data_IF_793888762635
#
_entry.id   IF_793888762635
#
_cell.length_a   1.000
_cell.length_b   1.000
_cell.length_c   1.000
_cell.angle_alpha   90.00
_cell.angle_beta   90.00
_cell.angle_gamma   90.00
#
_symmetry.space_group_name_H-M   'P 1'
#
loop_
_entity.id
_entity.type
_entity.pdbx_description
1 polymer ?
#
# COMPACT_ATOMS: atom_id res chain seq x y z
N UNK A 1 26.61 8.58 10.15
CA UNK A 1 26.27 9.13 11.94
C UNK A 1 24.83 8.66 11.92
N UNK A 2 25.54 7.92 13.01
CA UNK A 2 24.48 7.17 13.73
C UNK A 2 24.84 6.63 14.94
N UNK A 3 24.38 7.24 16.28
CA UNK A 3 24.73 6.75 17.32
C UNK A 3 23.29 6.44 18.12
N UNK A 4 22.85 5.19 18.32
CA UNK A 4 21.95 4.96 19.07
C UNK A 4 22.90 3.94 20.13
N UNK A 5 22.54 4.08 21.39
CA UNK A 5 23.43 3.61 22.85
C UNK A 5 22.75 2.66 23.49
N UNK A 6 23.03 1.46 23.62
CA UNK A 6 22.04 0.61 24.31
C UNK A 6 23.60 -0.16 25.78
N UNK A 7 22.78 0.26 27.29
CA UNK A 7 23.81 0.24 28.20
C UNK A 7 23.72 -1.02 28.16
N UNK A 8 25.15 -2.16 28.72
CA UNK A 8 25.06 -3.40 29.45
C UNK A 8 25.55 -2.95 31.00
N UNK A 9 25.57 -3.68 31.95
CA UNK A 9 25.77 -4.02 33.24
C UNK A 9 27.04 -3.83 33.46
N UNK A 10 27.26 -3.40 34.84
CA UNK A 10 28.70 -3.30 35.39
C UNK A 10 29.24 -4.87 36.40
N UNK A 11 30.68 -5.18 36.12
CA UNK A 11 31.05 -6.05 36.66
C UNK A 11 31.95 -5.15 37.65
N UNK A 12 32.06 -6.34 39.07
CA UNK A 12 32.91 -5.67 40.26
C UNK A 12 34.10 -6.11 40.43
N UNK A 13 34.87 -5.11 41.11
CA UNK A 13 36.53 -5.16 41.26
C UNK A 13 37.41 -6.10 40.74
N UNK A 14 38.20 -5.72 39.69
CA UNK A 14 39.60 -6.35 39.33
C UNK A 14 40.67 -5.40 39.34
N UNK A 15 41.81 -5.26 40.45
CA UNK A 15 42.68 -4.79 40.80
C UNK A 15 43.47 -4.79 38.85
N UNK A 16 44.33 -3.34 38.36
CA UNK A 16 44.08 -3.22 36.73
C UNK A 16 46.25 -3.14 37.00
N UNK A 17 46.78 -3.71 38.41
CA UNK A 17 47.92 -4.37 38.12
C UNK A 17 48.86 -5.65 38.50
N UNK A 18 47.69 -6.33 37.97
CA UNK A 18 47.82 -7.77 38.59
C UNK A 18 47.74 -8.67 36.85
N UNK A 19 48.78 -9.26 36.47
CA UNK A 19 48.40 -10.24 34.98
C UNK A 19 48.01 -11.64 34.85
N UNK A 20 47.40 -12.07 36.02
CA UNK A 20 46.49 -13.71 36.05
C UNK A 20 45.01 -13.35 37.41
N UNK A 21 44.22 -13.25 35.97
CA UNK A 21 42.71 -13.58 37.07
C UNK A 21 42.94 -15.30 37.41
N UNK A 22 43.11 -15.76 38.37
CA UNK A 22 42.85 -17.47 39.24
C UNK A 22 42.42 -16.96 40.32
N UNK A 23 40.68 -17.85 40.18
CA UNK A 23 40.13 -17.73 41.37
C UNK A 23 40.50 -19.04 42.34
N UNK A 24 40.70 -18.30 43.81
CA UNK A 24 40.84 -19.34 45.21
C UNK A 24 39.91 -19.81 45.57
N UNK A 25 39.54 -20.93 45.99
CA UNK A 25 38.94 -21.97 46.54
C UNK A 25 38.77 -21.81 48.04
N UNK A 26 37.83 -21.89 48.87
CA UNK A 26 37.13 -21.68 50.41
C UNK A 26 38.16 -21.06 51.13
N UNK A 27 37.55 -20.16 52.06
CA UNK A 27 37.79 -20.12 53.20
C UNK A 27 36.62 -20.19 54.23
N UNK A 28 36.44 -21.24 55.18
CA UNK A 28 35.10 -20.74 56.13
C UNK A 28 35.16 -19.95 57.03
N UNK A 29 34.10 -18.74 57.58
CA UNK A 29 34.26 -18.22 58.69
C UNK A 29 34.66 -18.85 60.51
N UNK A 30 34.86 -18.22 61.12
CA UNK A 30 34.99 -18.65 62.36
C UNK A 30 33.67 -18.91 63.12
N UNK A 31 33.77 -19.94 64.26
CA UNK A 31 32.68 -20.28 65.30
C UNK A 31 32.10 -18.74 65.63
N UNK A 32 31.05 -18.23 66.04
CA UNK A 32 30.64 -17.11 66.95
C UNK A 32 29.87 -17.81 67.98
N UNK A 33 30.82 -18.04 69.15
CA UNK A 33 29.86 -18.27 70.30
C UNK A 33 28.80 -17.81 70.76
N UNK A 34 27.40 -18.70 71.04
CA UNK A 34 26.41 -18.66 71.47
C UNK A 34 26.44 -17.95 72.83
N UNK A 35 25.59 -16.96 73.32
CA UNK A 35 24.92 -16.58 74.51
C UNK A 35 23.91 -17.87 74.46
N UNK A 36 24.14 -18.26 75.38
CA UNK A 36 22.79 -19.55 76.02
C UNK A 36 21.43 -18.66 75.75
N UNK A 37 20.24 -19.29 75.39
CA UNK A 37 19.28 -18.97 75.16
C UNK A 37 18.58 -18.99 76.72
N UNK A 38 17.88 -18.53 77.40
CA UNK A 38 16.85 -18.56 78.05
C UNK A 38 15.43 -19.27 77.76
N UNK A 39 14.99 -20.25 78.45
CA UNK A 39 13.94 -20.77 77.57
C UNK A 39 13.13 -19.98 77.00
N UNK A 40 12.21 -19.55 75.72
CA UNK A 40 11.12 -19.21 75.61
C UNK A 40 9.84 -19.36 76.16
N UNK A 41 9.61 -19.63 77.41
CA UNK A 41 8.30 -20.00 77.26
C UNK A 41 7.22 -18.77 78.01
N UNK A 42 6.89 -18.13 76.42
CA UNK A 42 5.48 -17.29 76.19
C UNK A 42 5.54 -17.20 75.28
N UNK A 43 4.02 -17.81 75.01
CA UNK A 43 3.25 -18.02 73.89
C UNK A 43 2.99 -16.33 73.47
N UNK A 44 3.95 -16.21 72.41
CA UNK A 44 3.68 -14.90 71.97
C UNK A 44 2.42 -15.20 71.15
N UNK A 45 1.41 -14.61 71.39
CA UNK A 45 0.03 -14.18 71.01
C UNK A 45 0.57 -12.90 69.90
N UNK A 46 1.19 -13.58 68.49
CA UNK A 46 1.63 -13.36 67.10
C UNK A 46 -0.04 -12.58 67.08
N UNK A 47 -0.13 -11.39 67.22
CA UNK A 47 -1.52 -10.94 66.07
C UNK A 47 -1.76 -11.54 65.30
N UNK A 48 -2.88 -12.36 65.22
CA UNK A 48 -3.35 -13.10 63.96
C UNK A 48 -3.72 -12.25 62.98
N UNK A 49 -3.18 -12.39 61.63
CA UNK A 49 -3.72 -11.48 60.13
C UNK A 49 -4.68 -11.70 60.05
N UNK A 50 -5.11 -10.61 59.55
CA UNK A 50 -6.73 -9.58 59.05
C UNK A 50 -6.82 -10.92 57.81
N UNK A 51 -8.33 -10.52 57.79
CA UNK A 51 -8.74 -10.89 56.46
C UNK A 51 -7.69 -9.82 54.98
N UNK A 52 -7.28 -10.36 53.78
CA UNK A 52 -6.85 -10.20 53.07
C UNK A 52 -5.75 -9.85 53.52
N UNK A 53 -4.65 -10.25 54.52
CA UNK A 53 -3.34 -10.53 54.56
C UNK A 53 -2.54 -11.34 54.09
N UNK A 54 -1.33 -11.43 53.43
CA UNK A 54 -0.21 -12.59 53.30
C UNK A 54 -0.34 -13.57 54.23
N UNK A 55 -0.62 -14.80 54.02
CA UNK A 55 -0.16 -15.86 54.83
C UNK A 55 0.70 -16.89 54.21
N UNK A 56 1.45 -17.78 54.97
CA UNK A 56 1.74 -19.28 54.53
C UNK A 56 0.93 -20.42 55.12
N UNK A 57 0.65 -20.27 56.20
CA UNK A 57 -0.22 -21.42 56.50
C UNK A 57 -1.26 -20.78 57.38
N UNK A 58 -2.69 -21.65 58.04
CA UNK A 58 -3.35 -21.28 58.70
C UNK A 58 -3.61 -20.86 59.77
N UNK A 59 -2.55 -21.03 60.27
CA UNK A 59 -2.23 -20.67 62.16
C UNK A 59 -1.83 -19.24 62.22
N UNK A 60 -1.73 -18.63 60.62
CA UNK A 60 -1.19 -17.18 61.08
C UNK A 60 -2.73 -16.57 61.02
N UNK A 61 -3.79 -16.45 60.43
CA UNK A 61 -4.95 -16.01 60.08
C UNK A 61 -5.98 -16.04 61.24
N UNK A 62 -6.76 -14.74 61.53
CA UNK A 62 -7.83 -15.25 62.68
C UNK A 62 -8.75 -15.80 62.01
N UNK A 63 -8.97 -16.79 61.02
CA UNK A 63 -9.60 -17.24 60.52
C UNK A 63 -9.41 -18.39 60.55
N UNK A 64 -8.16 -19.15 60.99
CA UNK A 64 -7.06 -20.20 60.48
C UNK A 64 -7.11 -20.59 59.32
N UNK A 65 -7.49 -19.71 58.30
CA UNK A 65 -8.00 -20.02 56.78
C UNK A 65 -7.01 -19.38 55.77
N UNK A 66 -5.85 -20.12 55.15
CA UNK A 66 -4.83 -19.46 54.39
C UNK A 66 -4.92 -19.83 52.83
N UNK A 67 -5.40 -19.30 52.12
CA UNK A 67 -5.54 -19.77 50.65
C UNK A 67 -4.53 -19.40 49.61
N UNK A 68 -4.53 -20.25 48.97
CA UNK A 68 -3.24 -19.85 47.60
C UNK A 68 -3.71 -18.78 46.51
N UNK A 69 -3.39 -17.98 46.65
CA UNK A 69 -4.16 -16.72 45.41
C UNK A 69 -2.76 -16.50 44.77
N UNK A 70 -2.79 -16.57 43.45
CA UNK A 70 -1.89 -15.91 42.64
C UNK A 70 -0.41 -17.01 42.91
N UNK A 71 0.39 -15.72 43.50
CA UNK A 71 1.97 -16.48 43.99
C UNK A 71 2.00 -16.49 45.44
N UNK A 72 1.24 -16.30 45.84
CA UNK A 72 1.42 -16.24 47.28
C UNK A 72 0.04 -16.54 48.40
N UNK A 73 0.17 -16.83 49.46
CA UNK A 73 -0.93 -16.87 50.29
C UNK A 73 -2.23 -15.86 51.02
N UNK A 74 -3.26 -15.85 51.39
CA UNK A 74 -4.04 -14.77 51.65
C UNK A 74 -4.80 -15.43 52.68
N UNK A 75 -4.74 -14.98 53.96
CA UNK A 75 -5.57 -15.34 54.79
C UNK A 75 -7.26 -14.78 53.93
N UNK A 76 -8.50 -15.76 54.58
CA UNK A 76 -9.60 -15.21 53.92
C UNK A 76 -10.65 -16.10 55.34
N UNK A 77 -11.96 -16.13 55.08
CA UNK A 77 -13.16 -16.38 56.14
C UNK A 77 -13.59 -17.45 54.81
N UNK A 78 -14.43 -18.15 55.67
CA UNK A 78 -15.98 -19.19 55.66
C UNK A 78 -16.58 -17.80 54.62
N UNK A 79 -17.31 -18.41 53.94
CA UNK A 79 -18.34 -18.20 53.18
C UNK A 79 -19.19 -17.49 54.38
N UNK A 80 -20.47 -15.59 53.48
CA UNK A 80 -21.12 -15.55 54.32
C UNK A 80 -21.63 -14.05 53.37
N UNK A 81 -21.45 -13.24 53.69
CA UNK A 81 -20.93 -12.27 52.57
C UNK A 81 -19.35 -12.04 52.22
N UNK A 82 -19.20 -12.12 51.36
CA UNK A 82 -17.74 -11.91 50.74
C UNK A 82 -17.30 -10.17 50.74
N UNK A 83 -16.27 -9.85 51.27
CA UNK A 83 -16.11 -8.45 50.63
C UNK A 83 -15.97 -8.09 49.89
N UNK A 84 -16.38 -6.70 49.14
CA UNK A 84 -16.09 -6.45 47.64
C UNK A 84 -14.47 -6.81 47.00
N UNK A 85 -14.70 -7.48 46.01
CA UNK A 85 -13.44 -7.84 45.16
C UNK A 85 -13.02 -9.65 45.84
N UNK A 86 -13.93 -10.14 46.19
CA UNK A 86 -13.93 -11.67 47.39
C UNK A 86 -15.27 -12.75 46.62
N UNK A 87 -15.25 -13.02 46.08
CA UNK A 87 -16.08 -14.18 45.59
C UNK A 87 -16.52 -15.34 46.75
N UNK A 88 -17.57 -16.31 46.89
CA UNK A 88 -17.67 -17.25 47.82
C UNK A 88 -17.05 -18.53 46.68
N UNK A 89 -16.20 -19.29 46.72
CA UNK A 89 -15.88 -20.30 46.10
C UNK A 89 -15.33 -21.49 46.85
N UNK A 90 -15.76 -22.79 46.60
CA UNK A 90 -15.44 -24.37 47.31
C UNK A 90 -13.90 -24.25 47.03
N UNK A 91 -12.82 -24.05 47.90
CA UNK A 91 -11.72 -24.61 47.76
C UNK A 91 -11.18 -26.14 48.78
N UNK A 92 -10.64 -26.75 48.33
CA UNK A 92 -10.05 -28.70 48.89
C UNK A 92 -9.05 -27.66 49.57
N UNK A 93 -9.26 -28.56 50.71
CA UNK A 93 -7.82 -28.10 51.61
C UNK A 93 -7.97 -26.96 52.24
N UNK A 94 -8.84 -26.14 52.67
CA UNK A 94 -8.84 -24.84 52.75
C UNK A 94 -8.83 -25.09 54.51
N UNK A 95 -10.22 -25.85 54.91
CA UNK A 95 -9.89 -26.03 56.73
C UNK A 95 -9.36 -27.40 56.42
N UNK A 96 -10.37 -28.53 56.47
CA UNK A 96 -9.46 -29.89 56.44
C UNK A 96 -8.93 -30.15 55.21
N UNK A 97 -7.53 -31.29 55.21
CA UNK A 97 -7.17 -31.45 53.98
C UNK A 97 -8.03 -32.51 52.64
N UNK A 98 -8.83 -32.90 53.56
CA UNK A 98 -9.73 -33.91 52.71
C UNK A 98 -11.77 -33.39 52.74
N UNK A 99 -11.50 -32.19 52.57
CA UNK A 99 -12.98 -31.28 52.37
C UNK A 99 -12.70 -30.38 51.49
N UNK A 100 -14.10 -30.06 50.85
CA UNK A 100 -14.25 -28.95 50.18
C UNK A 100 -14.32 -27.77 50.66
N UNK A 101 -13.95 -27.19 51.35
CA UNK A 101 -14.70 -25.83 52.00
C UNK A 101 -14.88 -24.41 51.29
N UNK A 102 -15.95 -24.02 51.47
CA UNK A 102 -16.35 -22.14 50.80
C UNK A 102 -16.25 -21.33 51.30
N UNK A 103 -14.93 -20.98 50.66
CA UNK A 103 -14.07 -19.29 51.83
C UNK A 103 -14.29 -18.25 50.84
N UNK A 104 -14.00 -16.96 51.01
CA UNK A 104 -13.83 -15.98 50.12
C UNK A 104 -12.74 -16.00 49.54
N UNK A 105 -12.37 -16.00 47.93
CA UNK A 105 -11.55 -15.98 47.15
C UNK A 105 -11.33 -14.51 46.50
N UNK A 106 -10.19 -13.83 47.04
CA UNK A 106 -10.04 -12.83 46.08
C UNK A 106 -10.56 -12.84 44.29
N UNK A 107 -11.58 -12.06 44.04
CA UNK A 107 -11.87 -12.01 42.39
C UNK A 107 -10.56 -11.40 41.66
N UNK A 108 -9.64 -11.72 41.62
CA UNK A 108 -8.80 -11.14 40.72
C UNK A 108 -9.22 -11.03 38.89
N UNK A 109 -9.98 -10.66 38.73
CA UNK A 109 -10.24 -10.95 37.61
C UNK A 109 -9.40 -10.67 36.34
N UNK A 110 -8.70 -11.53 36.16
CA UNK A 110 -7.94 -11.55 34.65
C UNK A 110 -8.83 -11.02 33.51
N UNK A 111 -10.12 -10.72 33.79
CA UNK A 111 -11.11 -10.37 32.99
C UNK A 111 -10.87 -9.30 31.52
N UNK A 112 -10.38 -9.69 30.84
CA UNK A 112 -9.82 -8.49 29.42
C UNK A 112 -8.17 -8.65 29.61
N UNK A 113 -7.56 -9.49 30.78
CA UNK A 113 -5.98 -9.80 29.74
C UNK A 113 -5.42 -10.44 28.45
N UNK A 114 -4.09 -10.36 28.74
CA UNK A 114 -3.96 -11.49 27.47
C UNK A 114 -3.56 -12.43 28.20
N UNK A 115 -3.94 -13.55 27.40
CA UNK A 115 -3.66 -14.88 27.65
C UNK A 115 -3.57 -15.86 26.32
N UNK A 116 -2.63 -16.76 26.24
CA UNK A 116 -2.74 -18.13 25.51
C UNK A 116 -3.25 -19.64 25.60
N UNK A 117 -3.55 -19.47 26.98
CA UNK A 117 -4.28 -20.85 27.59
C UNK A 117 -5.18 -20.73 28.43
N UNK A 118 -6.22 -21.66 29.07
CA UNK A 118 -7.04 -21.12 29.96
C UNK A 118 -6.72 -21.11 31.78
N UNK A 119 -5.56 -22.07 31.22
CA UNK A 119 -4.97 -22.22 32.75
C UNK A 119 -4.47 -20.67 33.09
N UNK A 120 -4.35 -19.75 32.65
CA UNK A 120 -3.68 -18.53 32.59
C UNK A 120 -4.84 -17.11 32.84
N UNK A 121 -6.27 -17.76 32.81
CA UNK A 121 -7.14 -16.84 33.04
C UNK A 121 -7.62 -17.40 34.77
N UNK A 122 -7.89 -18.62 35.17
CA UNK A 122 -7.59 -19.15 36.41
C UNK A 122 -7.09 -20.18 37.02
N UNK A 123 -6.84 -20.65 38.30
CA UNK A 123 -6.22 -21.77 38.49
C UNK A 123 -7.14 -22.84 38.50
N UNK A 124 -8.78 -22.66 38.93
CA UNK A 124 -9.70 -23.27 38.65
C UNK A 124 -10.50 -24.04 38.01
N UNK A 125 -10.03 -22.98 36.70
CA UNK A 125 -10.51 -24.16 34.99
C UNK A 125 -11.80 -23.30 34.92
N UNK A 126 -12.39 -22.64 35.13
CA UNK A 126 -13.35 -22.17 35.05
C UNK A 126 -13.51 -21.02 33.89
N UNK A 127 -12.62 -20.00 34.35
CA UNK A 127 -12.56 -18.90 33.14
C UNK A 127 -11.76 -19.27 32.51
N UNK A 128 -12.22 -18.63 31.05
CA UNK A 128 -11.46 -19.52 29.47
C UNK A 128 -11.21 -17.95 28.69
N UNK A 129 -9.69 -18.84 28.27
CA UNK A 129 -9.18 -17.76 27.17
C UNK A 129 -9.92 -17.86 25.93
N UNK A 130 -10.96 -16.84 25.82
CA UNK A 130 -11.61 -16.36 24.47
C UNK A 130 -11.01 -15.73 23.65
N UNK A 131 -11.15 -16.31 22.38
CA UNK A 131 -10.98 -15.76 21.00
C UNK A 131 -11.82 -14.35 20.51
N UNK A 132 -11.22 -13.21 19.95
CA UNK A 132 -12.10 -12.08 19.57
C UNK A 132 -12.14 -12.37 17.75
N UNK A 133 -13.09 -11.25 17.24
CA UNK A 133 -13.04 -11.74 16.03
C UNK A 133 -11.50 -11.18 14.83
N UNK A 134 -10.84 -10.42 15.56
CA UNK A 134 -9.23 -10.33 15.21
C UNK A 134 -8.16 -10.97 15.55
N UNK A 135 -8.63 -12.07 16.19
CA UNK A 135 -7.69 -13.29 16.94
C UNK A 135 -7.01 -13.22 18.07
N UNK A 136 -7.27 -11.71 18.60
CA UNK A 136 -6.59 -11.66 20.08
C UNK A 136 -7.25 -12.78 20.90
N UNK A 137 -6.36 -12.46 21.74
CA UNK A 137 -7.05 -13.81 23.07
C UNK A 137 -6.81 -13.04 24.59
N UNK A 138 -8.14 -13.16 24.88
CA UNK A 138 -8.24 -12.47 26.29
C UNK A 138 -9.04 -13.79 27.13
N UNK A 139 -8.70 -13.42 28.62
CA UNK A 139 -9.49 -13.92 29.97
C UNK A 139 -10.70 -13.34 30.11
N UNK A 140 -11.56 -14.24 29.96
CA UNK A 140 -12.95 -14.58 30.27
C UNK A 140 -13.52 -14.73 31.58
N UNK A 141 -14.16 -14.57 32.36
CA UNK A 141 -14.80 -14.90 33.82
C UNK A 141 -16.02 -15.29 33.93
N UNK A 142 -16.03 -16.96 34.65
CA UNK A 142 -17.07 -17.58 34.53
C UNK A 142 -18.16 -16.86 34.97
N UNK A 143 -19.75 -16.76 34.44
CA UNK A 143 -20.77 -16.15 34.95
C UNK A 143 -21.97 -17.07 35.40
N UNK A 144 -21.49 -18.73 35.42
CA UNK A 144 -22.64 -19.18 35.66
C UNK A 144 -23.09 -18.99 37.31
N UNK A 145 -22.20 -18.66 38.34
CA UNK A 145 -22.64 -18.16 39.62
C UNK A 145 -22.84 -16.69 39.59
N UNK A 146 -21.81 -16.05 39.32
CA UNK A 146 -21.76 -14.51 39.74
C UNK A 146 -22.11 -13.76 38.57
N UNK A 147 -22.99 -12.59 38.13
CA UNK A 147 -23.20 -11.85 36.99
C UNK A 147 -21.55 -11.20 36.79
N UNK A 148 -21.95 -10.81 35.58
CA UNK A 148 -20.58 -10.13 34.77
C UNK A 148 -20.73 -8.40 35.48
N UNK A 149 -19.36 -7.96 35.54
CA UNK A 149 -19.61 -6.28 35.96
C UNK A 149 -20.26 -5.81 34.76
N UNK A 150 -20.29 -4.38 34.58
CA UNK A 150 -20.92 -3.59 34.04
C UNK A 150 -20.15 -3.25 32.80
N UNK A 151 -20.67 -3.45 31.19
CA UNK A 151 -19.69 -3.40 30.08
C UNK A 151 -19.98 -4.84 29.55
N UNK A 152 -19.99 -5.48 30.42
CA UNK A 152 -20.06 -7.45 30.03
C UNK A 152 -21.41 -8.18 29.95
N UNK A 153 -21.63 -8.80 29.24
CA UNK A 153 -22.32 -9.63 28.61
C UNK A 153 -22.25 -10.85 29.31
N UNK A 154 -23.18 -11.88 29.97
CA UNK A 154 -23.47 -13.46 30.26
C UNK A 154 -23.33 -14.39 28.89
N UNK A 155 -22.59 -14.75 27.78
CA UNK A 155 -22.65 -15.38 26.97
C UNK A 155 -22.24 -17.20 26.87
N UNK A 156 -22.95 -17.76 26.05
CA UNK A 156 -22.55 -18.72 26.26
C UNK A 156 -21.17 -19.39 24.89
N UNK A 157 -20.17 -19.92 25.79
CA UNK A 157 -19.19 -20.24 23.98
C UNK A 157 -18.87 -21.25 24.66
N UNK A 158 -18.72 -21.55 22.94
CA UNK A 158 -18.77 -23.73 22.75
C UNK A 158 -16.97 -23.47 22.82
N UNK A 159 -16.74 -24.56 23.99
CA UNK A 159 -14.88 -24.52 23.44
C UNK A 159 -14.39 -26.33 23.23
N UNK A 160 -14.18 -26.42 22.54
CA UNK A 160 -13.53 -28.04 22.28
C UNK A 160 -14.83 -28.37 22.79
N UNK A 161 -16.30 -28.37 22.28
CA UNK A 161 -17.83 -28.69 21.99
C UNK A 161 -18.29 -28.90 23.38
N UNK A 162 -17.56 -29.17 24.60
CA UNK A 162 -18.20 -27.90 26.04
C UNK A 162 -18.54 -26.82 25.86
N UNK A 163 -19.45 -26.90 26.29
CA UNK A 163 -20.37 -25.21 27.10
C UNK A 163 -20.08 -24.58 27.80
N UNK A 164 -19.81 -23.33 28.09
CA UNK A 164 -18.99 -22.57 28.81
C UNK A 164 -20.31 -20.94 29.07
N UNK A 165 -20.20 -20.68 30.37
CA UNK A 165 -20.70 -19.00 30.76
C UNK A 165 -19.40 -18.44 31.01
N UNK A 166 -19.58 -17.04 30.20
CA UNK A 166 -18.38 -16.50 30.50
C UNK A 166 -18.80 -14.95 30.11
N UNK A 167 -18.16 -14.14 30.47
CA UNK A 167 -18.21 -12.52 30.39
C UNK A 167 -17.81 -12.10 29.11
N UNK A 168 -18.40 -11.58 28.51
CA UNK A 168 -17.92 -10.99 27.10
C UNK A 168 -18.23 -9.42 27.12
N UNK A 169 -17.00 -8.51 26.57
CA UNK A 169 -17.39 -7.12 26.86
C UNK A 169 -18.55 -7.15 25.83
N UNK A 170 -19.33 -6.44 25.70
CA UNK A 170 -20.31 -5.88 25.30
C UNK A 170 -20.17 -5.17 23.87
N UNK A 171 -18.88 -4.59 24.19
CA UNK A 171 -18.16 -4.26 22.41
C UNK A 171 -17.69 -5.01 21.79
N UNK A 172 -17.33 -6.88 22.33
CA UNK A 172 -17.10 -7.60 21.61
C UNK A 172 -15.42 -7.73 21.74
N UNK A 173 -14.79 -6.47 22.15
CA UNK A 173 -13.49 -5.66 22.28
C UNK A 173 -12.88 -5.57 23.24
N UNK A 174 -12.22 -6.45 23.70
CA UNK A 174 -11.56 -5.94 25.51
C UNK A 174 -10.28 -5.09 25.05
N UNK A 175 -9.84 -4.59 24.23
CA UNK A 175 -9.13 -3.36 24.18
C UNK A 175 -10.05 -1.98 23.58
N UNK A 176 -11.19 -2.21 23.74
CA UNK A 176 -12.30 -1.16 23.22
C UNK A 176 -13.25 -1.50 24.01
N UNK A 177 -13.51 -1.35 25.41
CA UNK A 177 -14.58 -1.34 25.91
C UNK A 177 -15.23 -0.29 26.60
N UNK A 178 -14.39 0.69 26.96
CA UNK A 178 -14.73 1.92 27.97
C UNK A 178 -14.69 2.92 27.35
N UNK A 179 -15.29 3.98 26.99
CA UNK A 179 -15.65 5.07 27.00
C UNK A 179 -13.93 6.05 26.82
N UNK A 180 -13.34 5.76 27.53
CA UNK A 180 -11.53 6.31 27.61
C UNK A 180 -10.89 5.57 26.45
N UNK A 181 -11.53 4.68 26.04
CA UNK A 181 -10.33 4.21 25.17
C UNK A 181 -11.19 4.75 23.58
N UNK A 182 -12.19 5.46 23.23
CA UNK A 182 -12.11 6.50 22.08
C UNK A 182 -11.23 7.16 21.49
N UNK A 183 -11.09 6.60 20.36
CA UNK A 183 -9.91 7.39 19.42
C UNK A 183 -9.16 6.69 18.73
N UNK A 184 -8.65 5.59 20.03
CA UNK A 184 -7.83 4.55 19.73
C UNK A 184 -7.48 4.42 18.19
N UNK A 185 -6.44 3.22 17.53
CA UNK A 185 -6.43 2.84 16.22
C UNK A 185 -5.88 1.54 16.16
N UNK A 186 -6.21 0.94 15.85
CA UNK A 186 -6.02 -0.45 15.18
C UNK A 186 -5.38 -0.60 13.72
N UNK A 187 -4.66 -1.28 13.53
CA UNK A 187 -3.92 -1.67 12.16
C UNK A 187 -5.26 -2.90 11.54
N UNK A 188 -5.79 -2.88 10.30
CA UNK A 188 -6.58 -3.93 9.94
C UNK A 188 -6.13 -4.32 8.95
N UNK A 189 -6.87 -5.46 8.04
CA UNK A 189 -6.88 -5.93 6.46
C UNK A 189 -8.05 -5.96 6.10
N UNK A 190 -8.19 -5.17 4.52
CA UNK A 190 -9.18 -4.90 3.57
C UNK A 190 -8.91 -5.84 2.57
N UNK A 191 -9.96 -6.73 1.98
CA UNK A 191 -9.63 -7.78 1.37
C UNK A 191 -10.42 -6.85 0.08
N UNK A 192 -9.39 -6.63 -1.00
CA UNK A 192 -9.98 -5.58 -2.09
C UNK A 192 -11.16 -6.66 -2.84
N UNK A 193 -12.06 -5.87 -4.08
CA UNK A 193 -12.56 -6.77 -5.20
C UNK A 193 -12.07 -7.46 -5.71
N UNK A 194 -10.41 -6.90 -5.91
CA UNK A 194 -9.86 -7.85 -6.93
C UNK A 194 -8.96 -8.84 -6.82
N UNK A 195 -9.13 -9.27 -5.26
CA UNK A 195 -8.82 -10.41 -4.49
C UNK A 195 -7.57 -10.07 -4.08
N UNK A 196 -6.80 -8.81 -3.80
CA UNK A 196 -5.81 -8.05 -2.93
C UNK A 196 -6.20 -7.69 -1.72
N UNK A 197 -5.13 -7.22 -0.65
CA UNK A 197 -5.05 -6.54 0.48
C UNK A 197 -4.33 -5.23 0.32
N UNK A 198 -5.66 -4.46 1.28
CA UNK A 198 -4.64 -3.36 1.64
C UNK A 198 -5.14 -2.85 3.21
N UNK A 199 -3.97 -2.43 3.38
CA UNK A 199 -4.19 -1.77 4.53
C UNK A 199 -4.84 -0.88 5.48
N UNK A 200 -5.64 -1.00 5.98
CA UNK A 200 -7.03 -0.25 6.49
C UNK A 200 -6.47 0.50 8.21
N UNK A 201 -7.34 0.87 8.72
CA UNK A 201 -7.36 1.63 10.13
C UNK A 201 -8.94 1.37 10.88
N UNK A 202 -8.97 0.53 11.78
CA UNK A 202 -9.97 0.66 12.81
C UNK A 202 -10.33 1.87 14.07
N UNK A 203 -10.71 2.05 14.17
CA UNK A 203 -11.53 3.13 15.17
C UNK A 203 -12.22 2.68 16.14
N UNK A 204 -11.47 2.83 17.59
CA UNK A 204 -12.26 2.85 18.44
C UNK A 204 -13.67 3.83 19.08
N UNK A 205 -14.45 3.25 19.09
CA UNK A 205 -16.01 3.69 19.70
C UNK A 205 -16.25 3.70 21.17
N UNK A 206 -15.20 3.39 21.75
CA UNK A 206 -15.44 3.15 23.43
C UNK A 206 -16.12 2.22 23.96
N UNK A 207 -17.25 1.96 24.09
CA UNK A 207 -18.39 1.34 24.78
C UNK A 207 -19.15 0.50 23.82
N UNK A 208 -18.93 1.18 22.81
CA UNK A 208 -19.12 0.77 21.16
C UNK A 208 -18.35 -0.13 20.31
N UNK A 209 -17.32 -0.79 20.76
CA UNK A 209 -15.96 -1.45 20.05
C UNK A 209 -15.26 -0.66 19.44
N UNK A 210 -14.74 -1.40 18.39
CA UNK A 210 -14.14 -1.36 17.03
C UNK A 210 -14.68 -1.01 16.21
N UNK A 211 -14.75 0.35 15.66
CA UNK A 211 -15.34 0.33 14.39
C UNK A 211 -15.05 -0.55 12.79
N UNK A 212 -15.70 -0.98 11.39
CA UNK A 212 -15.18 -1.13 10.20
C UNK A 212 -13.96 -0.37 9.98
N UNK A 213 -12.78 -1.25 9.61
CA UNK A 213 -11.81 -1.04 8.87
C UNK A 213 -12.04 0.02 7.65
N UNK A 214 -11.34 0.96 7.92
CA UNK A 214 -11.15 1.98 7.02
C UNK A 214 -10.50 2.36 6.20
N UNK A 215 -10.44 2.38 5.15
CA UNK A 215 -9.02 2.61 4.14
C UNK A 215 -8.59 3.89 4.34
N UNK A 216 -6.97 4.51 3.92
CA UNK A 216 -6.78 5.51 4.15
C UNK A 216 -7.10 6.26 3.95
N UNK A 217 -7.82 6.79 2.54
CA UNK A 217 -8.47 7.63 2.17
C UNK A 217 -9.78 7.36 1.41
N UNK A 218 -10.38 8.11 1.07
CA UNK A 218 -11.89 7.65 0.23
C UNK A 218 -11.38 8.28 -1.07
N UNK A 219 -10.07 9.14 -1.26
CA UNK A 219 -9.87 9.53 -2.81
C UNK A 219 -8.85 8.42 -3.43
N UNK A 220 -9.03 8.73 -4.60
CA UNK A 220 -7.46 7.46 -4.95
C UNK A 220 -7.31 8.08 -6.29
N UNK A 221 -6.22 9.16 -6.44
CA UNK A 221 -6.25 9.50 -8.32
C UNK A 221 -4.99 8.84 -8.45
N UNK A 222 -5.02 8.46 -9.66
CA UNK A 222 -3.40 7.68 -9.89
C UNK A 222 -2.21 8.37 -9.58
N UNK A 223 -1.29 8.20 -8.87
CA UNK A 223 0.21 8.83 -8.70
C UNK A 223 1.18 8.70 -8.99
N UNK A 224 2.56 8.99 -8.29
CA UNK A 224 3.38 8.49 -8.41
C UNK A 224 4.22 7.50 -7.23
N UNK A 225 3.08 7.08 -6.69
CA UNK A 225 3.52 6.88 -5.21
C UNK A 225 3.02 5.24 -5.32
N UNK A 226 2.10 5.33 -6.43
CA UNK A 226 1.26 3.91 -7.00
C UNK A 226 0.38 3.09 -5.88
N UNK A 227 0.02 3.96 -4.36
CA UNK A 227 -1.17 3.00 -3.75
C UNK A 227 -2.50 3.12 -4.12
N UNK A 228 -3.01 2.05 -3.84
CA UNK A 228 -4.44 1.39 -3.90
C UNK A 228 -5.14 2.52 -2.25
N UNK A 229 -5.16 3.53 -2.27
CA UNK A 229 -5.59 4.45 -0.97
C UNK A 229 -7.30 4.34 -0.53
N UNK A 230 -7.63 4.03 -1.48
CA UNK A 230 -9.14 3.62 -1.22
C UNK A 230 -9.47 2.45 -0.88
N UNK A 231 -8.80 1.35 -1.12
CA UNK A 231 -8.63 -0.03 -1.09
C UNK A 231 -9.93 -0.99 -1.88
N UNK A 232 -9.67 -0.04 -3.16
CA UNK A 232 -10.97 -0.90 -4.19
C UNK A 232 -9.99 -1.66 -5.18
N UNK A 233 -8.84 -2.35 -5.12
CA UNK A 233 -8.16 -2.79 -5.68
C UNK A 233 -7.21 -2.49 -6.57
N UNK A 234 -7.10 -1.32 -6.46
CA UNK A 234 -6.19 -0.60 -7.87
C UNK A 234 -5.63 0.76 -7.63
N UNK A 235 -4.72 1.52 -8.20
CA UNK A 235 -4.28 2.84 -7.99
C UNK A 235 -5.15 3.82 -8.62
N UNK A 236 -6.02 4.37 -8.68
CA UNK A 236 -7.63 5.31 -9.06
C UNK A 236 -8.42 4.55 -8.05
N UNK A 237 -9.28 4.86 -8.79
CA UNK A 237 -11.13 4.50 -8.59
C UNK A 237 -11.58 3.68 -9.02
N UNK A 238 -12.03 1.92 -8.86
CA UNK A 238 -12.37 1.47 -9.69
C UNK A 238 -14.05 1.35 -10.33
N UNK A 239 -14.67 2.36 -9.99
CA UNK A 239 -15.60 2.23 -10.48
C UNK A 239 -15.70 3.65 -11.25
N UNK A 240 -14.73 4.35 -11.61
CA UNK A 240 -14.34 5.60 -12.08
C UNK A 240 -13.46 5.63 -13.27
N UNK A 241 -13.07 4.47 -13.91
CA UNK A 241 -12.39 4.26 -14.97
C UNK A 241 -13.21 3.38 -15.69
N UNK A 242 -12.57 2.88 -16.98
CA UNK A 242 -13.06 2.43 -18.08
C UNK A 242 -11.10 1.71 -18.36
N UNK A 243 -11.11 0.54 -18.76
CA UNK A 243 -10.18 -0.54 -18.65
C UNK A 243 -9.52 -1.35 -20.41
N UNK A 244 -8.72 -0.65 -20.51
CA UNK A 244 -7.76 -1.22 -21.66
C UNK A 244 -6.87 -2.07 -21.46
N UNK A 245 -6.86 -3.32 -22.38
CA UNK A 245 -6.13 -4.75 -22.53
C UNK A 245 -5.99 -4.88 -23.60
N UNK A 246 -4.63 -5.03 -24.02
CA UNK A 246 -4.13 -5.74 -25.87
C UNK A 246 -4.66 -7.05 -25.74
N UNK A 247 -5.18 -7.70 -24.80
CA UNK A 247 -5.98 -9.04 -24.83
C UNK A 247 -7.20 -8.82 -24.84
N UNK A 248 -7.88 -7.82 -24.71
CA UNK A 248 -9.59 -7.24 -24.70
C UNK A 248 -10.07 -7.63 -26.17
N UNK A 249 -11.56 -6.78 -26.10
CA UNK A 249 -12.43 -6.63 -26.81
C UNK A 249 -13.47 -5.29 -27.31
N UNK A 250 -13.30 -4.71 -28.59
CA UNK A 250 -13.83 -3.78 -28.42
C UNK A 250 -14.79 -3.35 -28.91
N UNK A 251 -15.91 -3.52 -28.11
CA UNK A 251 -17.49 -3.68 -28.08
C UNK A 251 -18.29 -2.18 -27.46
N UNK A 252 -19.63 -2.24 -27.20
CA UNK A 252 -20.57 -1.63 -26.61
C UNK A 252 -20.58 -1.80 -25.20
N UNK A 253 -20.05 -3.17 -24.56
CA UNK A 253 -20.01 -3.64 -23.46
C UNK A 253 -18.51 -3.68 -22.52
N UNK A 254 -17.64 -3.44 -23.58
CA UNK A 254 -16.06 -3.01 -22.74
C UNK A 254 -16.26 -2.26 -21.93
N UNK A 255 -14.88 -2.36 -21.08
CA UNK A 255 -14.47 -1.32 -20.28
C UNK A 255 -14.37 -1.70 -18.61
N UNK A 256 -14.91 -2.80 -18.39
CA UNK A 256 -14.75 -3.50 -16.71
C UNK A 256 -13.11 -4.36 -17.35
N UNK A 257 -12.53 -4.20 -15.43
CA UNK A 257 -11.62 -5.04 -15.41
C UNK A 257 -11.64 -6.84 -15.67
N UNK A 258 -12.88 -7.23 -16.09
CA UNK A 258 -12.96 -8.57 -16.65
C UNK A 258 -13.34 -8.47 -17.89
N UNK A 259 -14.05 -7.61 -18.46
CA UNK A 259 -14.25 -7.43 -19.81
C UNK A 259 -13.45 -5.88 -20.45
N UNK A 260 -11.77 -6.01 -20.51
CA UNK A 260 -11.55 -4.62 -21.13
C UNK A 260 -11.42 -4.46 -22.53
N UNK A 261 -11.52 -3.25 -22.96
CA UNK A 261 -11.72 -2.41 -24.01
C UNK A 261 -9.90 -2.92 -24.97
N UNK A 262 -10.36 -3.17 -26.04
CA UNK A 262 -8.68 -3.75 -26.67
C UNK A 262 -8.06 -2.41 -27.11
N UNK A 263 -8.19 -1.32 -27.28
CA UNK A 263 -7.55 -0.57 -27.62
C UNK A 263 -8.14 0.94 -26.79
N UNK A 264 -6.91 1.71 -26.57
CA UNK A 264 -6.57 2.89 -25.77
C UNK A 264 -7.61 4.01 -26.78
N UNK A 265 -8.05 4.04 -27.94
CA UNK A 265 -9.30 5.41 -28.28
C UNK A 265 -10.17 5.21 -27.99
N UNK A 266 -10.58 3.85 -28.28
CA UNK A 266 -11.72 2.83 -27.93
C UNK A 266 -12.24 3.09 -26.34
N UNK A 267 -11.20 2.89 -25.52
CA UNK A 267 -11.54 2.87 -23.97
C UNK A 267 -11.99 4.58 -23.70
N UNK A 268 -11.17 5.63 -24.14
CA UNK A 268 -11.23 6.82 -23.95
C UNK A 268 -12.63 7.43 -24.92
N UNK A 269 -13.05 6.48 -25.63
CA UNK A 269 -14.75 7.26 -25.96
C UNK A 269 -15.42 6.19 -25.22
N UNK A 270 -15.49 5.21 -25.09
CA UNK A 270 -16.16 4.18 -23.99
C UNK A 270 -16.33 5.39 -22.59
N UNK A 271 -15.16 5.48 -22.03
CA UNK A 271 -14.90 6.54 -20.95
C UNK A 271 -15.75 7.80 -20.73
N UNK A 272 -16.43 8.37 -22.24
CA UNK A 272 -17.45 9.64 -22.62
C UNK A 272 -18.36 9.25 -22.09
N UNK A 273 -19.06 7.49 -22.99
CA UNK A 273 -19.77 7.26 -23.04
C UNK A 273 -20.74 6.91 -22.04
N UNK A 274 -19.83 6.72 -20.68
CA UNK A 274 -20.13 5.74 -19.59
C UNK A 274 -20.13 7.13 -18.33
N UNK A 275 -19.59 8.13 -19.14
CA UNK A 275 -19.17 9.45 -17.75
C UNK A 275 -18.33 8.75 -16.83
N UNK A 276 -17.23 8.28 -17.22
CA UNK A 276 -15.87 8.06 -16.61
C UNK A 276 -14.88 8.72 -17.12
N UNK A 277 -14.12 9.68 -15.69
CA UNK A 277 -13.13 10.33 -15.85
C UNK A 277 -11.66 9.80 -16.67
N UNK A 278 -11.92 8.38 -15.97
CA UNK A 278 -10.08 7.80 -16.08
C UNK A 278 -10.17 6.28 -17.39
N UNK A 279 -9.27 6.54 -18.20
CA UNK A 279 -8.97 5.47 -18.68
C UNK A 279 -7.52 4.43 -17.91
N UNK A 280 -7.79 3.41 -17.51
CA UNK A 280 -6.71 2.37 -16.98
C UNK A 280 -6.52 1.34 -17.88
N UNK A 281 -4.64 1.31 -18.51
CA UNK A 281 -4.32 0.88 -19.52
C UNK A 281 -3.27 0.02 -19.22
N UNK A 282 -4.03 -2.04 -19.27
CA UNK A 282 -3.05 -2.74 -19.10
C UNK A 282 -1.40 -2.34 -19.76
N UNK A 283 -0.69 -3.51 -19.21
CA UNK A 283 1.10 -3.53 -19.94
C UNK A 283 0.58 -4.18 -21.01
N UNK A 284 1.58 -3.90 -21.95
CA UNK A 284 1.79 -4.10 -23.31
C UNK A 284 1.62 -3.49 -24.46
N UNK A 285 1.80 -4.00 -26.18
CA UNK A 285 2.14 -3.03 -27.06
C UNK A 285 0.75 -2.57 -27.43
N UNK A 286 0.48 -1.21 -27.70
CA UNK A 286 -0.71 -0.67 -28.54
C UNK A 286 -0.41 -0.27 -29.87
N UNK A 287 -0.75 -0.60 -31.06
CA UNK A 287 -0.23 -0.13 -32.16
C UNK A 287 -1.83 0.75 -33.13
N UNK A 288 -1.53 1.67 -32.42
CA UNK A 288 -2.52 2.77 -32.48
C UNK A 288 -2.00 4.50 -32.12
N UNK A 289 -3.08 5.24 -33.05
CA UNK A 289 -3.46 6.96 -32.63
C UNK A 289 -4.13 7.13 -31.36
N UNK A 290 -3.66 7.55 -30.44
CA UNK A 290 -4.52 7.53 -29.58
C UNK A 290 -5.40 9.05 -29.53
N UNK A 291 -6.34 8.76 -29.70
CA UNK A 291 -7.52 9.97 -29.63
C UNK A 291 -7.94 10.41 -28.37
N UNK A 292 -7.62 11.90 -27.66
CA UNK A 292 -8.04 12.28 -26.18
C UNK A 292 -9.09 12.99 -26.94
N UNK A 293 -10.19 12.98 -25.46
CA UNK A 293 -11.44 13.94 -25.33
C UNK A 293 -11.47 14.38 -24.37
N UNK A 294 -11.99 15.25 -24.48
CA UNK A 294 -12.41 16.44 -23.13
C UNK A 294 -12.55 15.67 -21.71
N UNK A 295 -11.77 16.17 -21.02
CA UNK A 295 -11.71 15.66 -19.58
C UNK A 295 -11.45 13.95 -19.22
N UNK A 296 -10.86 13.18 -20.08
CA UNK A 296 -10.58 11.88 -20.40
C UNK A 296 -9.29 11.81 -19.75
N UNK A 297 -8.68 11.04 -18.88
CA UNK A 297 -7.20 10.65 -18.85
C UNK A 297 -7.15 9.40 -18.86
N UNK A 298 -5.43 8.83 -19.54
CA UNK A 298 -5.23 7.82 -19.83
C UNK A 298 -4.33 7.69 -18.68
N UNK A 299 -4.33 6.62 -18.07
CA UNK A 299 -3.34 6.21 -16.58
C UNK A 299 -2.48 4.67 -17.13
N UNK A 300 -1.48 4.48 -17.55
CA UNK A 300 -0.81 2.87 -17.60
C UNK A 300 -0.02 2.69 -16.36
N UNK A 301 0.53 2.25 -16.27
CA UNK A 301 1.25 1.31 -15.82
C UNK A 301 0.39 0.13 -15.32
N UNK A 302 -0.33 -0.48 -15.65
CA UNK A 302 -1.22 -1.67 -14.85
C UNK A 302 -0.79 -2.69 -15.50
N UNK A 303 -0.25 -3.85 -14.42
CA UNK A 303 -0.31 -5.48 -14.82
C UNK A 303 -1.30 -6.13 -15.45
N UNK A 304 -1.37 -7.49 -15.27
CA UNK A 304 -2.06 -8.34 -15.46
C UNK A 304 -2.94 -9.10 -14.44
N UNK A 305 -2.60 -8.15 -13.41
CA UNK A 305 -3.23 -8.19 -11.85
C UNK A 305 -4.10 -6.98 -12.09
N UNK A 306 -4.10 -6.11 -12.41
CA UNK A 306 -4.58 -4.60 -12.24
C UNK A 306 -3.63 -3.81 -11.08
N UNK A 307 -2.64 -4.11 -10.77
CA UNK A 307 -1.93 -3.47 -9.94
C UNK A 307 -1.08 -2.38 -10.40
N UNK A 308 -0.84 -1.30 -9.92
CA UNK A 308 0.39 -0.23 -10.59
C UNK A 308 1.16 -0.28 -10.46
N UNK A 309 2.41 0.07 -11.00
CA UNK A 309 3.62 0.30 -11.21
C UNK A 309 4.24 1.30 -12.18
N UNK A 310 5.62 1.42 -11.74
CA UNK A 310 6.57 2.35 -13.28
C UNK A 310 6.21 1.87 -14.62
N UNK A 311 6.63 2.97 -15.15
CA UNK A 311 6.46 2.73 -16.61
C UNK A 311 7.74 2.12 -17.18
N UNK A 312 9.04 2.53 -16.49
CA UNK A 312 10.34 1.43 -16.50
C UNK A 312 10.11 -0.55 -16.22
N UNK A 313 9.03 -0.51 -14.82
CA UNK A 313 9.25 -1.71 -15.01
C UNK A 313 8.30 -2.78 -16.19
N UNK A 314 9.08 -3.47 -16.97
CA UNK A 314 8.24 -4.39 -18.04
C UNK A 314 7.44 -4.79 -17.27
N UNK A 315 6.61 -4.99 -16.31
CA UNK A 315 5.08 -6.10 -15.80
C UNK A 315 4.20 -4.85 -15.83
N UNK A 316 4.15 -3.49 -15.83
CA UNK A 316 3.85 -2.46 -15.75
C UNK A 316 3.86 -1.93 -16.92
N UNK A 317 4.54 -2.16 -18.09
CA UNK A 317 5.26 -1.01 -19.24
C UNK A 317 3.89 -1.23 -20.26
N UNK A 318 3.28 -0.03 -20.65
CA UNK A 318 2.47 0.46 -21.37
C UNK A 318 3.50 0.76 -22.81
N UNK A 319 3.45 0.58 -23.72
CA UNK A 319 3.78 0.91 -25.08
C UNK A 319 2.93 1.00 -26.19
N UNK A 320 2.97 2.49 -26.76
CA UNK A 320 1.90 2.87 -27.73
C UNK A 320 3.14 3.08 -28.92
N UNK A 321 2.65 2.51 -30.16
CA UNK A 321 3.50 2.74 -31.11
C UNK A 321 2.60 3.76 -32.11
N UNK A 322 2.59 4.69 -32.61
CA UNK A 322 1.83 5.37 -33.38
C UNK A 322 2.08 4.98 -34.80
N UNK A 323 0.68 5.44 -35.59
CA UNK A 323 0.68 5.32 -37.03
C UNK A 323 0.34 6.83 -37.57
N UNK A 324 0.05 6.49 -38.85
CA UNK A 324 -0.53 7.70 -39.91
C UNK A 324 -2.24 7.34 -39.19
N UNK A 325 -2.49 8.94 -38.65
CA UNK A 325 -3.50 9.35 -38.41
C UNK A 325 -5.19 9.59 -39.43
N UNK A 326 -5.13 8.34 -39.85
CA UNK A 326 -6.28 8.11 -40.80
C UNK A 326 -7.97 7.86 -40.35
N UNK A 327 -7.84 7.75 -39.02
CA UNK A 327 -9.14 7.69 -38.53
C UNK A 327 -9.88 9.15 -38.40
N UNK A 328 -11.30 9.32 -38.00
CA UNK A 328 -12.44 9.92 -38.31
C UNK A 328 -11.59 11.10 -37.11
N UNK A 329 -11.61 12.37 -37.80
CA UNK A 329 -11.01 13.56 -38.03
C UNK A 329 -9.63 13.48 -37.67
N UNK A 330 -8.60 13.07 -38.20
CA UNK A 330 -7.50 12.62 -38.41
C UNK A 330 -7.31 13.70 -39.74
N UNK A 331 -5.92 14.07 -39.96
CA UNK A 331 -5.63 14.87 -40.43
C UNK A 331 -4.19 14.29 -41.65
N UNK A 332 -4.35 12.95 -41.37
CA UNK A 332 -3.19 12.29 -42.25
C UNK A 332 -1.69 12.29 -41.84
N UNK A 333 -1.44 12.82 -41.04
CA UNK A 333 0.06 13.32 -40.08
C UNK A 333 0.14 11.91 -39.48
N UNK A 334 1.53 11.33 -39.45
CA UNK A 334 2.20 10.51 -38.77
C UNK A 334 2.68 10.46 -36.73
N UNK A 335 1.57 10.26 -36.17
CA UNK A 335 1.49 10.66 -35.02
C UNK A 335 1.29 9.28 -33.36
N UNK A 336 1.54 9.62 -32.37
CA UNK A 336 1.60 8.58 -31.06
C UNK A 336 0.03 9.18 -30.84
N UNK A 337 -0.07 10.33 -30.52
CA UNK A 337 -1.12 11.32 -29.51
C UNK A 337 -1.91 12.33 -30.31
N UNK A 338 -3.45 12.55 -30.77
CA UNK A 338 -4.28 13.65 -30.90
C UNK A 338 -4.69 14.21 -29.85
N UNK A 339 -4.48 15.56 -29.85
CA UNK A 339 -4.74 16.12 -29.01
C UNK A 339 -5.65 17.86 -29.68
N UNK A 340 -6.98 17.60 -29.54
CA UNK A 340 -7.49 18.70 -30.65
C UNK A 340 -8.68 19.25 -29.67
N UNK A 341 -8.43 20.92 -29.59
CA UNK A 341 -9.71 21.89 -29.04
C UNK A 341 -10.37 21.33 -27.77
N UNK A 342 -9.36 20.66 -26.92
CA UNK A 342 -9.41 20.69 -25.52
C UNK A 342 -9.95 21.31 -24.53
N UNK A 343 -10.72 21.73 -24.24
CA UNK A 343 -10.79 22.91 -23.00
C UNK A 343 -11.12 22.32 -21.85
N UNK A 344 -11.49 20.85 -21.66
CA UNK A 344 -11.48 20.47 -20.27
C UNK A 344 -9.60 19.87 -20.42
N UNK A 345 -8.71 20.08 -19.16
CA UNK A 345 -7.54 19.27 -19.27
C UNK A 345 -7.53 17.65 -19.12
N UNK A 346 -6.58 17.09 -19.84
CA UNK A 346 -6.51 15.71 -19.87
C UNK A 346 -5.09 15.11 -19.22
N UNK A 347 -4.98 14.04 -18.92
CA UNK A 347 -3.51 13.60 -17.96
C UNK A 347 -2.82 12.43 -18.95
N UNK A 348 -2.20 12.14 -19.54
CA UNK A 348 -1.23 10.97 -19.77
C UNK A 348 -0.44 10.66 -18.78
N UNK A 349 -0.08 9.80 -18.08
CA UNK A 349 0.41 9.27 -17.22
C UNK A 349 0.87 7.58 -17.19
N UNK A 350 2.80 7.75 -17.02
CA UNK A 350 2.74 5.90 -17.14
C UNK A 350 2.82 5.34 -18.35
N UNK A 351 3.27 5.82 -19.33
CA UNK A 351 3.30 5.53 -20.72
C UNK A 351 4.72 5.44 -21.61
N UNK A 352 5.11 4.43 -22.08
CA UNK A 352 6.19 4.65 -23.49
C UNK A 352 5.68 4.89 -24.74
N UNK A 353 5.42 6.44 -25.07
CA UNK A 353 4.84 6.94 -26.31
C UNK A 353 5.85 6.94 -27.69
N UNK A 354 5.77 5.92 -28.33
CA UNK A 354 6.36 5.78 -29.94
C UNK A 354 6.20 6.55 -30.77
N UNK A 355 6.67 7.43 -31.34
CA UNK A 355 6.64 8.02 -32.65
C UNK A 355 6.70 7.42 -33.43
N UNK A 356 5.92 7.28 -34.93
CA UNK A 356 5.96 6.41 -35.98
C UNK A 356 7.17 6.90 -37.15
N UNK A 357 7.39 6.13 -37.88
CA UNK A 357 8.22 6.94 -39.05
C UNK A 357 7.78 7.34 -40.30
N UNK A 358 7.50 8.55 -40.33
CA UNK A 358 6.52 8.95 -41.47
C UNK A 358 7.13 9.00 -42.85
N UNK A 359 6.29 8.91 -43.73
CA UNK A 359 6.72 8.27 -45.02
C UNK A 359 5.97 9.22 -46.37
N UNK A 360 6.21 9.24 -47.54
CA UNK A 360 5.07 10.26 -48.33
C UNK A 360 5.70 11.52 -48.16
N UNK A 361 5.04 12.22 -48.73
CA UNK A 361 5.33 14.02 -48.51
C UNK A 361 3.66 14.82 -48.82
N UNK A 362 3.88 15.52 -47.87
CA UNK A 362 2.49 16.17 -48.28
C UNK A 362 1.59 16.77 -49.46
N UNK A 363 0.81 16.20 -49.39
CA UNK A 363 -0.34 16.61 -51.18
C UNK A 363 -0.68 17.76 -51.00
N UNK A 364 -0.16 18.78 -51.39
CA UNK A 364 -0.31 20.43 -51.32
C UNK A 364 0.51 21.14 -50.50
N UNK A 365 1.32 20.25 -49.86
CA UNK A 365 1.86 20.93 -48.45
C UNK A 365 3.63 21.70 -49.70
N UNK A 366 3.80 23.30 -48.49
CA UNK A 366 4.85 23.38 -49.64
C UNK A 366 4.47 24.05 -50.67
N UNK A 367 5.37 24.77 -51.54
CA UNK A 367 5.76 25.65 -52.98
C UNK A 367 5.11 24.89 -54.10
N UNK A 368 5.04 23.25 -53.64
CA UNK A 368 5.24 22.63 -54.65
C UNK A 368 4.86 20.64 -54.60
N UNK A 369 3.90 20.63 -52.96
CA UNK A 369 3.84 19.20 -52.74
C UNK A 369 5.23 18.13 -52.78
N UNK A 370 6.20 18.98 -52.64
CA UNK A 370 7.54 17.91 -52.32
C UNK A 370 7.89 17.61 -51.28
N UNK A 371 7.14 18.69 -50.22
CA UNK A 371 7.58 18.49 -49.00
C UNK A 371 7.32 17.18 -47.70
N UNK A 372 8.73 16.60 -47.26
CA UNK A 372 8.23 15.30 -46.57
C UNK A 372 7.58 15.79 -45.39
N UNK A 373 6.42 14.50 -44.84
CA UNK A 373 5.79 14.60 -43.86
C UNK A 373 6.67 14.32 -42.28
N UNK A 374 5.85 15.25 -41.68
CA UNK A 374 6.50 15.11 -40.19
C UNK A 374 6.25 14.17 -39.52
N UNK A 375 7.11 13.33 -38.83
CA UNK A 375 6.44 12.55 -37.41
C UNK A 375 6.23 13.28 -36.37
N UNK A 376 5.36 12.60 -35.37
CA UNK A 376 5.17 14.08 -34.32
C UNK A 376 4.83 12.53 -33.21
N UNK A 377 5.32 12.37 -31.66
CA UNK A 377 5.03 11.52 -30.55
C UNK A 377 3.51 12.49 -29.89
N UNK A 378 3.55 13.34 -29.82
CA UNK A 378 2.28 13.91 -29.39
C UNK A 378 2.03 15.38 -30.25
N UNK A 379 0.79 15.39 -30.34
CA UNK A 379 -0.15 16.30 -31.35
C UNK A 379 -0.76 17.28 -30.58
N UNK A 380 -0.29 18.62 -29.97
CA UNK A 380 -1.42 18.98 -29.31
C UNK A 380 -1.97 20.24 -30.10
N UNK A 381 -3.11 20.56 -30.57
CA UNK A 381 -3.50 21.99 -30.88
C UNK A 381 -4.88 22.33 -30.31
N UNK A 382 -5.09 23.15 -29.88
CA UNK A 382 -5.75 24.20 -28.78
C UNK A 382 -6.18 23.47 -27.50
N UNK A 383 -4.90 22.30 -27.24
CA UNK A 383 -5.51 21.41 -25.96
C UNK A 383 -4.91 22.01 -24.62
N UNK A 384 -4.82 21.66 -23.74
CA UNK A 384 -4.19 21.37 -22.22
C UNK A 384 -3.90 20.02 -21.78
N UNK A 385 -2.81 19.58 -22.29
CA UNK A 385 -2.15 17.91 -21.86
C UNK A 385 -0.91 17.74 -21.20
N UNK A 386 -1.38 17.09 -19.77
CA UNK A 386 -0.81 16.86 -18.73
C UNK A 386 0.21 15.39 -19.05
N UNK A 387 1.60 15.43 -18.97
CA UNK A 387 2.40 14.53 -19.52
C UNK A 387 3.22 13.94 -17.92
N UNK A 388 2.84 12.68 -17.33
CA UNK A 388 3.39 12.30 -16.24
C UNK A 388 3.96 11.01 -16.41
N UNK A 389 5.13 11.07 -16.27
CA UNK A 389 6.29 10.01 -15.94
C UNK A 389 6.20 8.93 -17.24
N UNK A 390 6.23 10.10 -18.35
CA UNK A 390 5.81 9.40 -19.96
C UNK A 390 7.20 9.14 -20.90
N UNK A 391 7.85 8.47 -21.47
CA UNK A 391 8.69 8.35 -22.25
C UNK A 391 8.58 8.38 -23.52
N UNK A 392 9.00 9.44 -24.21
CA UNK A 392 8.64 9.59 -25.61
C UNK A 392 9.86 9.19 -26.17
N UNK A 393 9.56 8.63 -27.92
CA UNK A 393 10.86 7.69 -28.09
C UNK A 393 10.02 8.68 -29.74
N UNK A 394 11.20 9.80 -30.29
CA UNK A 394 10.67 10.42 -31.90
C UNK A 394 10.80 9.14 -32.49
N UNK A 395 9.92 9.39 -33.45
CA UNK A 395 10.04 8.54 -35.34
C UNK A 395 10.39 9.65 -36.16
N UNK A 396 11.30 9.29 -37.27
CA UNK A 396 12.28 9.95 -37.86
C UNK A 396 10.83 10.46 -39.78
N UNK A 397 11.00 12.13 -39.58
CA UNK A 397 10.34 12.89 -40.85
C UNK A 397 10.73 11.78 -41.99
N UNK A 398 9.73 12.02 -42.70
CA UNK A 398 9.93 11.59 -44.55
C UNK A 398 10.42 11.91 -45.16
N UNK A 399 11.78 12.06 -45.83
CA UNK A 399 12.18 12.75 -46.81
C UNK A 399 11.07 13.09 -47.75
N UNK A 400 11.74 14.51 -48.09
CA UNK A 400 11.06 15.32 -50.00
C UNK A 400 11.15 14.38 -51.24
N UNK A 401 10.50 14.71 -51.65
CA UNK A 401 9.87 13.95 -53.25
C UNK A 401 11.62 15.18 -53.92
N UNK A 402 11.86 14.63 -54.91
CA UNK A 402 12.65 14.85 -55.99
C UNK A 402 12.25 16.32 -56.78
N UNK A 403 12.77 17.45 -56.74
CA UNK A 403 12.36 17.99 -57.74
C UNK A 403 12.18 17.66 -59.00
N UNK A 404 11.51 18.60 -59.76
CA UNK A 404 11.07 18.63 -61.25
C UNK A 404 12.72 18.64 -61.86
N UNK A 405 12.81 17.72 -63.32
CA UNK A 405 13.72 17.89 -63.55
C UNK A 405 13.94 19.56 -64.13
N UNK A 406 15.16 19.68 -64.44
CA UNK A 406 14.75 20.67 -65.59
C UNK A 406 14.77 20.56 -66.67
N UNK A 407 14.35 22.06 -67.60
CA UNK A 407 14.07 21.91 -68.36
C UNK A 407 15.09 21.75 -69.64
N UNK A 408 15.07 20.95 -70.74
CA UNK A 408 16.29 20.95 -71.63
C UNK A 408 16.90 21.82 -72.39
N UNK A 409 18.18 22.29 -72.25
CA UNK A 409 18.81 23.37 -73.47
C UNK A 409 18.08 23.19 -74.23
N UNK A 410 18.08 24.49 -74.94
CA UNK A 410 18.30 24.94 -76.54
C UNK A 410 19.28 24.21 -77.52
N UNK A 411 20.27 24.08 -76.86
CA UNK A 411 21.40 23.05 -77.26
C UNK A 411 22.08 22.36 -76.55
N UNK A 412 22.17 21.60 -77.21
CA UNK A 412 22.30 19.73 -76.81
C UNK A 412 23.59 19.38 -76.33
N UNK A 413 24.64 20.06 -76.22
CA UNK A 413 26.05 19.66 -75.53
C UNK A 413 25.67 19.85 -73.76
N UNK A 414 25.93 18.83 -73.41
CA UNK A 414 25.87 18.55 -71.49
C UNK A 414 26.78 18.37 -71.06
N UNK A 415 27.33 19.80 -70.06
CA UNK A 415 28.14 20.18 -69.19
C UNK A 415 28.38 19.42 -67.93
N UNK A 416 29.57 18.90 -67.20
CA UNK A 416 29.91 18.57 -65.68
C UNK A 416 29.13 19.76 -65.48
N UNK A 417 29.31 20.79 -65.39
CA UNK A 417 27.93 21.41 -64.17
C UNK A 417 27.11 21.66 -64.34
N UNK A 418 26.23 21.38 -64.84
CA UNK A 418 24.57 21.13 -65.27
C UNK A 418 24.06 20.27 -63.90
N UNK A 419 24.67 19.36 -63.61
CA UNK A 419 24.39 18.30 -62.74
C UNK A 419 23.71 19.27 -61.46
N UNK A 420 22.59 18.75 -60.58
CA UNK A 420 22.17 19.29 -59.48
C UNK A 420 22.67 18.38 -58.19
N UNK A 421 23.08 18.98 -57.06
CA UNK A 421 23.14 18.22 -56.00
C UNK A 421 22.16 17.87 -54.79
N UNK A 422 23.14 16.60 -54.41
CA UNK A 422 22.43 15.80 -53.20
C UNK A 422 21.53 16.90 -51.90
N UNK A 423 20.45 16.72 -51.61
CA UNK A 423 20.17 17.58 -50.34
C UNK A 423 20.66 16.87 -49.38
N UNK A 424 21.29 17.66 -48.24
CA UNK A 424 22.34 17.24 -47.01
C UNK A 424 21.11 16.32 -46.41
N UNK A 425 21.70 15.56 -45.15
CA UNK A 425 21.07 14.46 -44.27
C UNK A 425 20.82 15.48 -43.35
N UNK A 426 19.72 15.73 -42.63
CA UNK A 426 19.45 16.46 -41.25
C UNK A 426 19.94 15.37 -40.30
N UNK A 427 20.70 16.68 -39.44
CA UNK A 427 21.30 16.35 -38.41
C UNK A 427 20.50 15.77 -36.85
N UNK A 428 20.85 15.05 -36.29
CA UNK A 428 20.39 14.22 -34.74
C UNK A 428 20.73 15.06 -33.86
N UNK A 429 19.94 16.16 -32.64
CA UNK A 429 20.62 16.33 -31.93
C UNK A 429 19.86 16.39 -30.67
N UNK A 430 20.29 16.22 -29.50
CA UNK A 430 19.44 16.29 -28.02
C UNK A 430 18.82 17.60 -27.27
N UNK A 431 19.20 18.46 -27.62
CA UNK A 431 18.49 19.76 -27.67
C UNK A 431 17.15 20.26 -27.59
N UNK A 432 16.72 20.55 -26.97
CA UNK A 432 14.93 21.19 -26.42
C UNK A 432 15.05 22.33 -27.48
N UNK A 433 13.97 21.38 -29.02
CA UNK A 433 13.64 23.04 -30.21
C UNK A 433 14.78 22.86 -30.64
N UNK A 434 15.79 22.11 -31.28
CA UNK A 434 16.67 22.30 -32.86
C UNK A 434 15.92 22.65 -33.83
N UNK A 435 15.86 23.93 -34.30
CA UNK A 435 15.56 23.95 -35.70
C UNK A 435 16.77 24.10 -37.05
N UNK A 436 17.77 24.09 -36.49
CA UNK A 436 18.76 24.53 -37.47
C UNK A 436 19.99 23.50 -37.65
N UNK A 437 19.54 22.32 -37.60
CA UNK A 437 19.68 20.97 -37.64
C UNK A 437 19.32 20.39 -39.09
N UNK A 438 18.26 21.11 -39.99
CA UNK A 438 17.90 20.68 -41.04
C UNK A 438 18.77 20.57 -41.98
N UNK A 439 18.99 18.93 -42.78
CA UNK A 439 19.38 19.17 -44.20
C UNK A 439 19.97 20.21 -45.02
N UNK A 440 21.12 20.44 -45.16
CA UNK A 440 21.30 21.56 -46.10
C UNK A 440 20.74 21.00 -47.50
N UNK A 441 20.29 22.38 -48.15
CA UNK A 441 19.99 22.45 -49.65
C UNK A 441 20.60 21.92 -50.80
N UNK A 442 20.21 20.85 -51.38
CA UNK A 442 20.86 20.22 -52.95
C UNK A 442 21.50 21.35 -53.42
N UNK A 443 22.93 21.95 -54.17
CA UNK A 443 22.98 22.88 -54.51
C UNK A 443 22.34 22.79 -56.18
N UNK A 444 22.27 24.01 -56.49
CA UNK A 444 20.68 24.04 -58.13
C UNK A 444 22.04 23.82 -59.07
N UNK A 445 21.73 22.57 -60.17
CA UNK A 445 22.38 23.12 -61.54
C UNK A 445 22.58 24.37 -62.29
N UNK A 446 23.34 24.65 -62.66
CA UNK A 446 23.15 25.73 -63.21
C UNK A 446 23.55 25.66 -64.31
N UNK A 447 22.69 26.54 -65.70
CA UNK A 447 23.16 26.59 -67.16
C UNK A 447 23.18 27.76 -67.39
N UNK A 448 24.35 28.12 -68.61
CA UNK A 448 25.01 29.72 -68.87
C UNK A 448 24.00 29.73 -70.00
N UNK A 449 23.25 31.28 -69.99
CA UNK A 449 22.61 31.59 -70.68
C UNK A 449 23.49 32.69 -71.32
N UNK A 450 23.28 32.72 -72.83
CA UNK A 450 24.02 33.79 -73.52
C UNK A 450 22.89 35.14 -73.12
N UNK A 451 22.60 35.80 -72.61
CA UNK A 451 21.43 36.77 -72.43
C UNK A 451 21.17 37.30 -70.94
N UNK A 452 21.74 37.43 -69.97
CA UNK A 452 21.90 38.37 -68.80
C UNK A 452 20.72 37.58 -67.98
N UNK A 453 20.14 36.41 -68.28
CA UNK A 453 18.93 35.84 -67.18
C UNK A 453 19.69 34.57 -66.93
N UNK A 454 20.27 34.19 -65.58
CA UNK A 454 20.12 32.57 -65.59
C UNK A 454 19.04 32.46 -65.10
N UNK A 455 18.27 31.47 -65.54
CA UNK A 455 17.30 31.08 -64.78
C UNK A 455 17.73 29.85 -64.19
N UNK A 456 17.77 29.92 -62.21
CA UNK A 456 18.33 29.01 -61.73
C UNK A 456 16.99 28.36 -61.60
N UNK A 457 17.11 26.93 -61.75
CA UNK A 457 15.87 25.99 -62.18
C UNK A 457 16.18 25.72 -60.68
N UNK A 458 14.80 25.39 -59.59
CA UNK A 458 15.32 24.65 -57.90
C UNK A 458 15.75 26.05 -56.93
N UNK A 459 15.47 26.72 -56.63
CA UNK A 459 15.85 27.75 -55.42
C UNK A 459 14.21 27.74 -55.02
N UNK A 460 13.21 27.11 -54.24
CA UNK A 460 12.30 27.45 -52.80
C UNK A 460 12.07 26.22 -51.93
N UNK A 461 12.23 27.03 -51.23
CA UNK A 461 11.66 26.79 -49.29
C UNK A 461 10.79 26.05 -49.10
#
# INVERSE_FOLDING_TARGET
MIAVGCAGPRARDCDPSSATCNPTPDAAPPPIDAPSEPPPDSPTDARLRGFGEACTDGNQCASDICILAGTGGICTQLCGECPEGYGCFGVLGAIDPDSVSFVCVPTSTQLCSPCEQDRECTLLGMDKCLTEATGRRYCSRDCSTVGCPTGFDCETQVIDTVTYKQCVPASDACDCHVADQAGATDPCTITTPLGGACAGTSTCSGEAGWGSCLPPSQADVPDGNYADENCDGIDGVLEQGVFVAGGGANSVGCGTFQSPCQTISFGVVRAVQTGKPNVYVQTGTYNEVIVLLNGISVWGGYDFGWKRGPHDDPAHRVTVIGKQDTGAGGDGEYLTVRARDLIVPVTLSDLVLQGPNAQGVVSGGGVAGLDGRSSYVVHAKGSSVSLLRVQMIAGNGANGANGTNGADAPLVDAQGFMNAGNGGNGGQGSSVCNNTSRGGLGAAGTNTCTGGRAPSGGNRS
#
